data_IF_993379481314
#
_entry.id   IF_993379481314
#
_cell.length_a   1.000
_cell.length_b   1.000
_cell.length_c   1.000
_cell.angle_alpha   90.00
_cell.angle_beta   90.00
_cell.angle_gamma   90.00
#
_symmetry.space_group_name_H-M   'P 1'
#
loop_
_entity.id
_entity.type
_entity.pdbx_description
1 polymer ?
#
# COMPACT_ATOMS: atom_id res chain seq x y z
N UNK A 1 -18.93 -12.56 -0.77
CA UNK A 1 -17.67 -13.29 -0.42
C UNK A 1 -17.34 -15.21 -1.35
N UNK A 2 -16.70 -15.44 -1.58
CA UNK A 2 -16.30 -16.61 -1.91
C UNK A 2 -16.71 -17.95 -1.84
N UNK A 3 -17.43 -18.88 -2.70
CA UNK A 3 -18.24 -19.50 -1.80
C UNK A 3 -16.80 -20.62 -1.32
N UNK A 4 -17.02 -21.39 -0.56
CA UNK A 4 -16.34 -22.29 0.32
C UNK A 4 -15.47 -23.59 -0.46
N UNK A 5 -14.38 -23.63 -0.45
CA UNK A 5 -13.63 -24.76 -1.66
C UNK A 5 -14.11 -26.28 -1.21
N UNK A 6 -14.70 -26.61 -0.29
CA UNK A 6 -15.37 -27.57 0.42
C UNK A 6 -17.10 -27.85 -0.30
N UNK A 7 -17.34 -26.89 -0.74
CA UNK A 7 -18.41 -26.88 -1.37
C UNK A 7 -18.43 -26.96 -3.26
N UNK A 8 -17.12 -26.98 -3.61
CA UNK A 8 -17.34 -26.72 -4.95
C UNK A 8 -17.37 -28.28 -5.48
N UNK A 9 -17.16 -29.44 -4.40
CA UNK A 9 -17.27 -30.65 -4.86
C UNK A 9 -18.51 -30.90 -4.77
N UNK A 10 -19.42 -30.47 -4.19
CA UNK A 10 -20.95 -30.88 -4.36
C UNK A 10 -21.62 -30.34 -5.86
N UNK A 11 -20.81 -29.61 -6.68
CA UNK A 11 -21.29 -29.29 -8.03
C UNK A 11 -20.70 -30.15 -9.12
N UNK A 12 -21.23 -31.06 -9.84
CA UNK A 12 -20.03 -31.64 -10.78
C UNK A 12 -19.72 -30.46 -11.78
N UNK A 13 -18.71 -30.56 -12.33
CA UNK A 13 -18.17 -29.54 -13.26
C UNK A 13 -18.82 -29.55 -14.96
N UNK A 14 -18.82 -28.75 -15.28
CA UNK A 14 -19.87 -28.67 -16.99
C UNK A 14 -19.12 -30.15 -17.41
N UNK A 15 -20.45 -30.81 -17.80
CA UNK A 15 -20.23 -31.94 -19.07
C UNK A 15 -21.12 -31.53 -20.25
N UNK A 16 -20.79 -30.78 -21.30
CA UNK A 16 -20.73 -30.90 -22.95
C UNK A 16 -21.69 -29.60 -23.13
N UNK A 17 -21.28 -28.74 -22.51
CA UNK A 17 -22.15 -26.89 -22.76
C UNK A 17 -23.13 -26.87 -22.17
N UNK A 18 -23.21 -27.50 -20.64
CA UNK A 18 -24.31 -27.44 -19.69
C UNK A 18 -23.87 -27.10 -18.18
N UNK A 19 -24.35 -25.33 -18.08
CA UNK A 19 -23.98 -24.94 -16.98
C UNK A 19 -24.42 -25.34 -15.64
N UNK A 20 -24.32 -26.05 -14.40
CA UNK A 20 -25.36 -26.21 -13.79
C UNK A 20 -25.35 -25.46 -12.73
N UNK A 21 -26.35 -24.09 -13.25
CA UNK A 21 -26.68 -22.79 -12.30
C UNK A 21 -27.22 -23.27 -11.03
N UNK A 22 -28.26 -23.84 -11.26
CA UNK A 22 -28.91 -24.41 -10.20
C UNK A 22 -28.18 -25.31 -8.76
N UNK A 23 -27.15 -25.96 -9.01
CA UNK A 23 -26.31 -26.62 -8.14
C UNK A 23 -25.81 -26.13 -7.51
N UNK A 24 -25.03 -24.66 -8.68
CA UNK A 24 -24.32 -23.29 -7.51
C UNK A 24 -25.06 -22.34 -6.81
N UNK A 25 -26.03 -22.19 -7.61
CA UNK A 25 -27.04 -21.37 -6.41
C UNK A 25 -27.85 -22.16 -5.26
N UNK A 26 -27.92 -23.71 -4.86
CA UNK A 26 -27.78 -24.55 -4.25
C UNK A 26 -26.44 -24.42 -3.15
N UNK A 27 -25.40 -24.29 -4.28
CA UNK A 27 -24.32 -24.25 -2.90
C UNK A 27 -24.15 -22.07 -2.38
N UNK A 28 -24.93 -21.39 -2.96
CA UNK A 28 -25.12 -20.25 -2.40
C UNK A 28 -24.14 -19.19 -3.12
N UNK A 29 -23.41 -19.81 -4.54
CA UNK A 29 -22.39 -19.45 -5.60
C UNK A 29 -23.81 -17.69 -6.15
N UNK A 30 -23.86 -17.24 -5.94
CA UNK A 30 -24.89 -15.73 -6.59
C UNK A 30 -24.20 -15.46 -8.07
N UNK A 31 -22.90 -15.44 -8.43
CA UNK A 31 -22.50 -15.52 -9.43
C UNK A 31 -21.87 -16.50 -9.59
N UNK A 32 -21.14 -16.82 -10.94
CA UNK A 32 -20.45 -17.55 -11.30
C UNK A 32 -19.21 -17.03 -12.26
N UNK A 33 -17.94 -17.05 -12.29
CA UNK A 33 -17.02 -17.09 -13.42
C UNK A 33 -16.51 -18.03 -14.02
N UNK A 34 -16.78 -18.60 -15.33
CA UNK A 34 -16.47 -19.52 -16.16
C UNK A 34 -14.96 -18.89 -16.89
N UNK A 35 -14.24 -19.85 -17.43
CA UNK A 35 -13.88 -19.38 -18.90
C UNK A 35 -12.93 -20.40 -19.66
N UNK A 36 -12.42 -20.37 -20.70
CA UNK A 36 -11.74 -21.21 -21.30
C UNK A 36 -9.76 -20.51 -21.32
N UNK A 37 -8.90 -21.50 -21.71
CA UNK A 37 -7.80 -21.49 -21.65
C UNK A 37 -7.03 -21.87 -22.91
N UNK A 38 -6.47 -21.15 -23.90
CA UNK A 38 -5.53 -22.44 -24.76
C UNK A 38 -5.12 -21.11 -25.72
N UNK A 39 -3.92 -22.46 -26.49
CA UNK A 39 -3.31 -21.58 -27.11
C UNK A 39 -3.67 -21.86 -28.94
N UNK A 40 -3.36 -20.62 -28.94
CA UNK A 40 -4.28 -20.10 -30.56
C UNK A 40 -2.79 -19.48 -31.14
N UNK A 41 -2.17 -20.07 -32.79
CA UNK A 41 -0.84 -19.38 -32.94
C UNK A 41 0.44 -18.78 -32.30
N UNK A 42 0.34 -19.82 -31.24
CA UNK A 42 1.46 -19.92 -30.08
C UNK A 42 0.92 -18.28 -29.10
N UNK A 43 -0.08 -17.58 -29.08
CA UNK A 43 -0.10 -17.13 -27.76
C UNK A 43 -1.72 -17.25 -27.48
N UNK A 44 -1.35 -17.24 -25.88
CA UNK A 44 -2.96 -17.57 -24.88
C UNK A 44 -3.37 -16.52 -24.98
N UNK A 45 -4.80 -17.61 -25.11
CA UNK A 45 -6.43 -16.89 -25.54
C UNK A 45 -6.70 -16.92 -24.52
N UNK A 46 -7.55 -16.33 -23.24
CA UNK A 46 -8.37 -16.42 -22.39
C UNK A 46 -9.78 -15.92 -22.69
N UNK A 47 -10.63 -17.00 -22.55
CA UNK A 47 -12.15 -16.62 -22.69
C UNK A 47 -13.00 -16.68 -21.67
N UNK A 48 -13.32 -15.66 -20.96
CA UNK A 48 -14.28 -15.55 -19.55
C UNK A 48 -15.08 -15.10 -19.14
N UNK A 49 -16.35 -15.52 -19.12
CA UNK A 49 -17.44 -15.16 -18.66
C UNK A 49 -18.19 -14.92 -17.03
N UNK A 50 -18.53 -13.93 -16.66
CA UNK A 50 -19.42 -13.97 -15.26
C UNK A 50 -21.10 -13.94 -15.33
N UNK A 51 -21.44 -15.04 -15.24
CA UNK A 51 -22.71 -15.23 -15.18
C UNK A 51 -23.68 -14.88 -13.81
N UNK A 52 -24.72 -14.54 -13.80
CA UNK A 52 -25.54 -14.38 -12.64
C UNK A 52 -26.63 -15.95 -12.71
N UNK A 53 -26.17 -16.70 -11.52
CA UNK A 53 -26.72 -18.23 -11.56
C UNK A 53 -28.11 -18.06 -11.31
N UNK A 54 -29.21 -17.10 -10.81
CA UNK A 54 -30.26 -17.22 -10.30
C UNK A 54 -30.78 -17.00 -11.53
N UNK A 55 -30.43 -16.01 -12.68
CA UNK A 55 -31.09 -15.39 -13.73
C UNK A 55 -30.69 -16.12 -14.72
N UNK A 56 -29.27 -16.87 -14.41
CA UNK A 56 -28.58 -17.72 -15.80
C UNK A 56 -28.54 -17.00 -16.93
N UNK A 57 -28.00 -15.22 -16.70
CA UNK A 57 -27.46 -14.33 -17.77
C UNK A 57 -26.45 -13.93 -17.60
N UNK A 58 -25.43 -13.65 -18.68
CA UNK A 58 -24.16 -13.20 -19.12
C UNK A 58 -24.14 -11.75 -18.15
N UNK A 59 -23.38 -11.45 -17.05
CA UNK A 59 -23.30 -9.89 -16.99
C UNK A 59 -21.89 -9.62 -17.33
N UNK A 60 -21.22 -10.49 -17.96
CA UNK A 60 -19.72 -9.90 -18.72
C UNK A 60 -19.18 -11.02 -19.30
N UNK A 61 -18.77 -10.72 -20.46
CA UNK A 61 -17.98 -11.62 -20.98
C UNK A 61 -16.15 -10.76 -21.41
N UNK A 62 -15.26 -11.24 -21.67
CA UNK A 62 -13.83 -10.67 -22.06
C UNK A 62 -12.96 -12.11 -22.52
N UNK A 63 -12.63 -11.29 -24.02
CA UNK A 63 -11.53 -12.20 -24.54
C UNK A 63 -9.93 -11.51 -24.32
N UNK A 64 -9.44 -12.34 -23.70
CA UNK A 64 -7.69 -11.80 -23.91
C UNK A 64 -6.62 -13.00 -25.04
N UNK A 65 -6.20 -11.46 -25.39
CA UNK A 65 -4.77 -12.27 -25.81
C UNK A 65 -3.60 -12.00 -25.65
N UNK A 66 -2.70 -12.75 -25.67
CA UNK A 66 -0.97 -12.47 -25.62
C UNK A 66 -0.43 -13.70 -25.46
N UNK A 67 0.81 -13.07 -25.33
CA UNK A 67 2.23 -14.01 -24.85
C UNK A 67 1.91 -15.03 -23.40
N UNK A 68 2.26 -16.51 -23.42
CA UNK A 68 1.56 -16.93 -22.52
C UNK A 68 1.97 -16.45 -21.48
N UNK A 69 3.16 -15.80 -21.29
CA UNK A 69 3.67 -15.13 -20.07
C UNK A 69 3.09 -14.17 -19.11
N UNK A 70 1.94 -13.49 -20.02
CA UNK A 70 0.73 -12.76 -19.49
C UNK A 70 -0.38 -13.74 -18.90
N UNK A 71 -0.28 -14.87 -18.70
CA UNK A 71 -1.51 -15.32 -18.22
C UNK A 71 -1.81 -14.82 -17.04
N UNK A 72 -0.95 -14.58 -15.80
CA UNK A 72 -0.94 -13.87 -14.66
C UNK A 72 -1.82 -12.67 -14.73
N UNK A 73 -1.17 -11.74 -16.03
CA UNK A 73 -1.85 -10.60 -15.84
C UNK A 73 -2.91 -10.56 -16.30
N UNK A 74 -3.64 -11.47 -17.03
CA UNK A 74 -5.19 -11.89 -17.48
C UNK A 74 -5.65 -11.87 -16.85
N UNK A 75 -5.39 -13.27 -15.87
CA UNK A 75 -5.98 -13.71 -14.52
C UNK A 75 -6.27 -12.18 -13.59
N UNK A 76 -5.59 -11.60 -13.44
CA UNK A 76 -5.80 -10.51 -12.32
C UNK A 76 -6.95 -9.41 -12.89
N UNK A 77 -6.08 -9.31 -14.64
CA UNK A 77 -7.43 -8.08 -15.10
C UNK A 77 -8.89 -8.80 -15.01
N UNK A 78 -8.90 -9.95 -15.64
CA UNK A 78 -10.35 -10.48 -14.78
C UNK A 78 -10.86 -10.74 -13.38
N UNK A 79 -9.75 -10.65 -12.42
CA UNK A 79 -10.44 -10.48 -10.75
C UNK A 79 -10.93 -8.98 -10.71
N UNK A 80 -9.95 -8.22 -11.50
CA UNK A 80 -10.44 -6.55 -11.42
C UNK A 80 -11.88 -6.70 -11.76
N UNK A 81 -12.16 -7.08 -13.13
CA UNK A 81 -13.68 -6.88 -13.78
C UNK A 81 -14.56 -7.38 -12.91
N UNK A 82 -14.38 -8.88 -12.41
CA UNK A 82 -15.20 -9.30 -11.07
C UNK A 82 -15.55 -8.20 -10.08
N UNK A 83 -14.80 -7.59 -9.44
CA UNK A 83 -14.64 -6.48 -8.62
C UNK A 83 -15.39 -5.35 -8.99
N UNK A 84 -14.98 -5.10 -9.99
CA UNK A 84 -15.62 -3.69 -10.65
C UNK A 84 -17.11 -4.18 -10.67
N UNK A 85 -17.28 -4.93 -11.44
CA UNK A 85 -18.87 -5.22 -11.34
C UNK A 85 -19.70 -5.60 -9.97
N UNK A 86 -19.25 -6.36 -9.11
CA UNK A 86 -20.12 -6.05 -8.00
C UNK A 86 -19.77 -4.63 -6.85
N UNK A 87 -18.63 -3.76 -7.40
CA UNK A 87 -18.50 -3.03 -6.14
C UNK A 87 -18.30 -1.31 -7.40
N UNK A 88 -18.48 -1.40 -8.34
CA UNK A 88 -18.41 -0.32 -8.78
C UNK A 88 -16.88 0.15 -8.89
N UNK A 89 -15.66 -0.70 -7.91
CA UNK A 89 -14.44 0.10 -7.82
C UNK A 89 -13.60 -0.61 -8.50
N UNK A 90 -12.17 0.10 -8.92
CA UNK A 90 -11.41 -0.80 -9.67
C UNK A 90 -11.01 -1.48 -8.08
N UNK A 91 -10.57 -2.75 -8.89
CA UNK A 91 -10.17 -4.23 -8.38
C UNK A 91 -8.28 -3.81 -8.08
N UNK A 92 -7.64 -4.43 -7.25
CA UNK A 92 -5.98 -4.18 -7.16
C UNK A 92 -5.59 -5.07 -7.42
N UNK A 93 -5.42 -6.56 -8.27
CA UNK A 93 -4.80 -7.24 -8.50
C UNK A 93 -3.77 -7.04 -9.20
N UNK A 94 -3.70 -6.02 -10.11
CA UNK A 94 -2.84 -5.17 -11.11
C UNK A 94 -1.87 -4.82 -9.85
N UNK A 95 -2.34 -4.36 -9.09
CA UNK A 95 -1.42 -3.25 -8.31
C UNK A 95 0.04 -4.04 -7.78
N UNK A 96 1.16 -3.39 -7.28
CA UNK A 96 2.30 -3.75 -6.97
C UNK A 96 2.77 -3.37 -5.21
N UNK A 97 3.43 -3.61 -5.19
CA UNK A 97 4.14 -3.29 -3.46
C UNK A 97 5.66 -2.60 -3.52
N UNK A 98 6.04 -1.92 -3.53
CA UNK A 98 7.62 -1.43 -3.19
C UNK A 98 7.47 -1.79 -1.38
N UNK A 99 8.97 -2.51 -1.51
CA UNK A 99 9.26 -2.88 -0.20
C UNK A 99 10.92 -2.77 0.45
N UNK A 100 11.40 -2.60 1.62
CA UNK A 100 12.48 -2.70 1.40
C UNK A 100 13.36 -3.98 1.86
N UNK A 101 13.92 -4.93 1.31
CA UNK A 101 14.74 -5.95 1.77
C UNK A 101 15.74 -5.92 1.98
N UNK A 102 16.53 -6.75 3.55
CA UNK A 102 17.94 -7.13 3.34
C UNK A 102 18.93 -7.80 2.56
N UNK A 103 20.02 -7.75 2.34
CA UNK A 103 20.72 -9.05 1.48
C UNK A 103 22.00 -8.52 1.66
N UNK A 104 22.47 -9.75 2.80
CA UNK A 104 23.79 -9.42 4.12
C UNK A 104 23.72 -8.03 4.82
N UNK A 105 24.85 -7.15 4.73
CA UNK A 105 24.53 -5.73 5.67
C UNK A 105 23.68 -4.49 4.76
N UNK A 106 23.36 -4.63 3.28
CA UNK A 106 22.63 -3.50 2.34
C UNK A 106 21.21 -4.01 2.96
N UNK A 107 20.49 -3.17 2.45
CA UNK A 107 19.17 -2.28 2.43
C UNK A 107 18.66 -2.40 1.41
N UNK A 108 17.67 -2.86 0.81
CA UNK A 108 17.80 -2.81 -1.06
C UNK A 108 16.34 -2.69 -1.48
N UNK A 109 15.55 -1.89 -2.18
CA UNK A 109 14.38 -1.83 -2.76
C UNK A 109 13.74 -2.74 -3.59
N UNK A 110 12.61 -3.49 -3.24
CA UNK A 110 12.27 -4.59 -4.15
C UNK A 110 11.12 -3.80 -4.34
N UNK A 111 10.25 -5.08 -5.22
CA UNK A 111 8.80 -4.54 -5.94
C UNK A 111 8.23 -6.01 -5.88
N UNK A 112 6.86 -5.95 -5.83
CA UNK A 112 6.30 -7.71 -5.68
C UNK A 112 4.91 -7.24 -6.60
N UNK A 113 4.27 -8.28 -7.14
CA UNK A 113 2.95 -8.04 -7.02
C UNK A 113 2.14 -8.05 -5.76
N UNK A 114 0.79 -7.63 -5.68
CA UNK A 114 0.06 -7.43 -4.57
C UNK A 114 0.08 -8.60 -3.64
N UNK A 115 0.01 -9.59 -4.52
CA UNK A 115 -0.03 -10.83 -3.81
C UNK A 115 1.53 -11.68 -3.55
N UNK A 116 2.35 -11.22 -3.67
CA UNK A 116 3.62 -11.18 -3.31
C UNK A 116 4.32 -12.44 -4.18
N UNK A 117 3.59 -12.33 -5.31
CA UNK A 117 4.81 -13.29 -6.37
C UNK A 117 5.51 -12.03 -7.36
N UNK A 118 6.53 -12.41 -8.68
CA UNK A 118 7.41 -11.98 -9.19
C UNK A 118 7.81 -10.69 -8.20
N UNK A 119 8.80 -11.10 -6.82
CA UNK A 119 9.47 -10.13 -6.39
C UNK A 119 10.57 -10.54 -7.00
N UNK A 120 11.20 -8.36 -7.40
CA UNK A 120 12.38 -8.42 -8.22
C UNK A 120 12.90 -6.90 -7.43
N UNK A 121 14.38 -7.33 -6.79
CA UNK A 121 15.40 -6.13 -6.39
C UNK A 121 15.48 -5.19 -7.87
N UNK A 122 15.04 -3.71 -7.17
CA UNK A 122 14.96 -2.61 -7.75
C UNK A 122 16.58 -1.50 -7.88
N UNK A 123 17.13 -1.86 -6.41
CA UNK A 123 18.16 -1.04 -6.15
C UNK A 123 19.20 -2.27 -5.99
N UNK A 124 20.57 -1.96 -6.41
CA UNK A 124 21.24 -2.90 -6.35
C UNK A 124 22.83 -2.57 -5.73
N UNK A 125 22.85 -1.62 -5.32
CA UNK A 125 23.98 -0.55 -4.60
C UNK A 125 24.90 -1.15 -3.82
N UNK A 126 24.18 -1.96 -2.87
CA UNK A 126 24.96 -2.91 -2.02
C UNK A 126 25.07 -1.56 -0.63
N UNK A 127 24.33 -0.25 -0.72
CA UNK A 127 24.04 0.39 0.21
C UNK A 127 22.61 0.53 1.44
N UNK A 128 22.25 1.18 2.04
CA UNK A 128 20.92 1.57 2.25
C UNK A 128 19.86 1.94 1.43
N UNK A 129 18.68 1.63 0.92
CA UNK A 129 18.15 2.26 0.85
C UNK A 129 16.60 1.92 1.36
N UNK A 130 15.91 2.86 1.64
CA UNK A 130 14.84 3.04 2.56
C UNK A 130 13.74 4.07 2.23
N UNK A 131 12.04 3.62 2.98
CA UNK A 131 11.36 4.11 2.86
C UNK A 131 10.31 4.43 1.83
N UNK A 132 10.35 3.40 0.24
CA UNK A 132 10.29 3.85 -0.64
C UNK A 132 8.56 4.35 -0.91
N UNK A 133 8.42 5.18 -1.46
CA UNK A 133 7.15 5.68 -2.55
C UNK A 133 6.43 5.29 -3.49
N UNK A 134 5.72 5.51 -4.06
CA UNK A 134 5.20 5.45 -4.85
C UNK A 134 4.86 6.70 -5.80
N UNK A 135 4.82 6.89 -7.10
CA UNK A 135 4.44 8.41 -8.09
C UNK A 135 3.10 8.01 -8.13
N UNK A 136 1.98 8.62 -8.03
CA UNK A 136 0.31 8.65 -8.02
C UNK A 136 0.73 7.76 -9.28
N UNK A 137 1.12 7.89 -10.53
CA UNK A 137 0.71 7.46 -11.49
C UNK A 137 1.56 5.76 -11.96
N UNK A 138 2.20 5.55 -10.54
CA UNK A 138 2.54 3.96 -10.25
C UNK A 138 4.07 4.00 -11.26
N UNK A 139 4.34 4.46 -11.80
CA UNK A 139 5.79 4.76 -12.41
C UNK A 139 7.09 4.72 -11.88
N UNK A 140 7.18 5.67 -10.99
CA UNK A 140 8.43 6.69 -9.94
C UNK A 140 8.19 5.50 -8.85
N UNK A 141 9.39 5.47 -8.32
CA UNK A 141 9.63 5.57 -6.76
C UNK A 141 10.63 6.35 -6.42
N UNK A 142 9.98 7.35 -5.34
CA UNK A 142 11.02 7.67 -4.09
C UNK A 142 11.60 7.01 -3.47
N UNK A 143 12.99 7.28 -2.66
CA UNK A 143 13.09 6.33 -1.75
C UNK A 143 14.64 7.81 -1.57
N UNK A 144 15.06 7.12 0.10
CA UNK A 144 15.86 7.70 0.64
C UNK A 144 17.73 6.87 0.46
N UNK A 145 18.71 6.93 -0.10
CA UNK A 145 19.96 6.13 -0.58
C UNK A 145 20.85 6.46 0.45
N UNK A 146 21.51 5.74 0.71
CA UNK A 146 22.95 6.27 1.12
C UNK A 146 24.20 5.74 0.35
N UNK A 147 23.87 5.73 -0.62
CA UNK A 147 24.83 5.21 -1.48
C UNK A 147 25.76 6.50 -1.74
N UNK A 148 26.13 7.39 -1.17
CA UNK A 148 26.89 8.39 -1.23
C UNK A 148 27.66 8.65 0.16
N UNK A 149 27.17 7.57 1.04
CA UNK A 149 27.62 8.25 2.52
C UNK A 149 26.89 8.83 3.26
N UNK A 150 26.08 9.65 2.74
CA UNK A 150 24.79 11.04 3.23
C UNK A 150 23.99 10.07 2.79
N UNK A 151 22.40 10.61 3.16
CA UNK A 151 21.01 10.21 2.89
C UNK A 151 20.40 11.16 1.72
N UNK A 152 20.44 10.54 0.84
CA UNK A 152 19.60 11.45 -0.56
C UNK A 152 18.56 11.26 -0.96
N UNK A 153 17.53 12.29 -1.20
CA UNK A 153 16.68 11.62 -2.03
C UNK A 153 16.88 11.41 -3.10
N UNK A 154 16.05 9.61 -3.49
CA UNK A 154 15.98 9.70 -4.86
C UNK A 154 15.04 9.38 -5.82
N UNK A 155 15.17 9.08 -6.93
CA UNK A 155 13.37 8.76 -7.74
C UNK A 155 14.25 7.87 -8.77
N UNK A 156 13.42 6.59 -9.22
CA UNK A 156 13.83 5.76 -10.00
C UNK A 156 12.57 5.46 -10.58
N UNK A 157 12.61 5.32 -11.92
CA UNK A 157 12.03 4.38 -12.34
C UNK A 157 11.33 3.35 -11.93
N UNK A 158 10.36 2.63 -12.14
CA UNK A 158 10.19 1.30 -11.45
C UNK A 158 10.61 -0.10 -12.42
N UNK A 159 11.74 0.17 -13.08
CA UNK A 159 12.83 -0.75 -13.43
C UNK A 159 13.80 -0.26 -13.00
N UNK A 160 14.29 0.26 -12.18
CA UNK A 160 15.24 0.85 -11.51
C UNK A 160 16.23 1.79 -12.05
N UNK A 161 15.84 2.41 -13.46
CA UNK A 161 16.64 3.40 -14.11
C UNK A 161 16.59 4.90 -13.19
N UNK A 162 17.84 5.06 -12.90
CA UNK A 162 17.85 6.85 -11.93
C UNK A 162 16.94 7.70 -12.76
N UNK A 163 16.03 8.50 -12.32
CA UNK A 163 15.07 9.72 -13.13
C UNK A 163 15.69 11.10 -12.45
N UNK A 164 15.55 11.06 -10.91
CA UNK A 164 16.41 12.33 -10.31
C UNK A 164 16.89 11.63 -8.74
N UNK A 165 17.91 12.87 -8.76
CA UNK A 165 18.58 12.47 -7.30
C UNK A 165 18.87 13.89 -6.84
N UNK A 166 18.40 14.29 -5.38
CA UNK A 166 18.37 15.65 -4.62
C UNK A 166 19.78 15.27 -3.79
N UNK A 167 21.00 15.78 -4.13
CA UNK A 167 21.99 15.44 -2.59
C UNK A 167 22.34 16.66 -2.07
N UNK A 168 22.09 16.44 -0.79
CA UNK A 168 22.25 17.32 0.28
C UNK A 168 23.61 17.42 1.45
N UNK A 169 24.15 18.19 1.87
CA UNK A 169 25.45 18.12 2.54
C UNK A 169 24.84 17.56 4.02
N UNK A 170 25.00 16.85 4.57
CA UNK A 170 25.43 15.98 5.84
C UNK A 170 24.45 16.24 7.18
N UNK A 171 22.81 15.98 6.05
CA UNK A 171 21.88 15.98 7.06
C UNK A 171 20.94 14.75 7.01
N UNK A 172 20.01 14.18 7.78
CA UNK A 172 19.08 12.95 7.71
C UNK A 172 17.79 13.79 6.43
N UNK A 173 17.41 12.79 5.87
CA UNK A 173 16.51 12.65 4.93
C UNK A 173 15.56 11.75 4.91
N UNK A 174 13.95 11.48 5.29
CA UNK A 174 13.29 10.36 5.53
C UNK A 174 11.89 10.41 5.15
N UNK A 175 11.50 8.92 4.56
CA UNK A 175 9.73 9.14 4.34
C UNK A 175 9.76 9.89 3.68
N UNK A 176 9.49 10.11 1.89
CA UNK A 176 9.44 10.81 1.29
C UNK A 176 7.78 10.41 0.72
N UNK A 177 6.78 11.07 0.34
CA UNK A 177 5.45 11.09 -0.09
C UNK A 177 4.82 11.81 -0.92
N UNK A 178 4.51 11.57 -2.17
CA UNK A 178 4.20 12.07 -3.21
C UNK A 178 2.70 12.86 -3.19
N UNK A 179 2.74 14.09 -3.75
CA UNK A 179 1.75 14.95 -3.90
C UNK A 179 0.13 14.28 -4.94
N UNK A 180 -0.58 14.04 -4.37
CA UNK A 180 -1.60 12.84 -5.31
C UNK A 180 -1.54 13.67 -6.74
N UNK A 181 -1.17 14.50 -6.94
CA UNK A 181 -1.16 15.56 -8.41
C UNK A 181 0.38 14.88 -9.13
N UNK A 182 1.12 14.39 -8.26
CA UNK A 182 2.58 14.21 -8.40
C UNK A 182 3.54 15.09 -8.81
N UNK A 183 3.12 16.29 -8.31
CA UNK A 183 4.05 17.46 -8.59
C UNK A 183 5.35 17.75 -7.35
N UNK A 184 4.85 17.26 -6.61
CA UNK A 184 5.93 17.63 -5.79
C UNK A 184 6.11 16.18 -4.45
N UNK A 185 6.77 16.50 -3.69
CA UNK A 185 7.34 15.18 -2.86
C UNK A 185 7.76 15.85 -1.38
N UNK A 186 6.58 15.79 -0.19
CA UNK A 186 6.87 16.07 1.10
C UNK A 186 7.79 14.45 1.52
N UNK A 187 8.75 15.26 2.54
CA UNK A 187 9.60 14.73 2.84
C UNK A 187 10.29 15.18 4.65
N UNK A 188 10.66 14.72 5.00
CA UNK A 188 11.36 14.95 6.42
C UNK A 188 12.78 15.17 6.70
N UNK A 189 13.43 16.38 6.88
CA UNK A 189 15.28 16.58 6.71
C UNK A 189 15.18 17.71 7.96
N UNK A 190 16.33 17.10 8.21
CA UNK A 190 17.02 18.14 9.76
C UNK A 190 18.09 18.82 9.38
N UNK A 191 18.09 19.85 8.34
CA UNK A 191 18.79 20.21 7.78
C UNK A 191 18.94 21.71 8.27
N UNK A 192 18.19 22.46 9.04
CA UNK A 192 17.89 23.47 9.82
C UNK A 192 18.06 23.28 11.28
N UNK A 193 18.54 22.13 11.93
CA UNK A 193 18.43 21.33 13.04
C UNK A 193 18.48 20.36 13.73
N UNK A 194 16.71 20.20 13.87
CA UNK A 194 15.57 19.29 14.13
C UNK A 194 15.04 18.70 12.63
N UNK A 195 14.39 17.48 12.97
CA UNK A 195 13.95 16.96 11.60
C UNK A 195 12.45 17.68 11.53
N UNK A 196 12.13 18.65 10.01
CA UNK A 196 10.80 18.93 10.14
C UNK A 196 10.41 18.41 8.66
N UNK A 197 9.22 18.99 7.93
CA UNK A 197 8.82 18.42 7.19
C UNK A 197 8.91 19.85 6.01
N UNK A 198 9.19 19.21 4.50
CA UNK A 198 9.59 19.84 3.59
C UNK A 198 8.60 19.42 2.09
N UNK A 199 8.80 20.55 1.30
CA UNK A 199 8.00 19.97 -0.13
C UNK A 199 9.12 19.96 -0.83
N UNK A 200 9.84 19.69 -1.59
CA UNK A 200 10.33 19.18 -2.92
C UNK A 200 9.04 19.51 -4.32
N UNK A 201 9.43 20.62 -5.04
CA UNK A 201 8.54 20.57 -6.11
C UNK A 201 9.71 20.07 -7.17
N UNK A 202 9.11 19.08 -8.26
CA UNK A 202 10.13 18.51 -9.17
C UNK A 202 10.04 18.99 -9.78
N UNK A 203 9.30 19.97 -10.73
CA UNK A 203 9.25 20.94 -11.61
C UNK A 203 10.80 21.86 -11.68
N UNK A 204 11.05 22.60 -10.75
CA UNK A 204 11.98 23.54 -10.39
C UNK A 204 13.09 23.88 -9.43
N UNK A 205 13.03 21.69 -8.60
CA UNK A 205 12.99 21.48 -7.20
C UNK A 205 13.48 22.50 -6.47
N UNK A 206 12.37 23.76 -6.08
CA UNK A 206 12.47 24.50 -4.94
C UNK A 206 12.14 23.66 -4.12
N UNK A 207 12.61 24.03 -2.65
CA UNK A 207 12.05 23.71 -1.19
C UNK A 207 11.74 24.51 -0.90
N UNK A 208 10.57 24.04 0.18
CA UNK A 208 9.80 25.41 1.26
C UNK A 208 9.54 23.95 2.61
N UNK A 209 10.00 24.81 3.47
CA UNK A 209 9.81 23.99 4.91
C UNK A 209 8.63 24.03 5.06
N UNK A 210 7.73 23.41 5.79
CA UNK A 210 6.22 23.39 6.34
C UNK A 210 6.23 23.73 7.60
N UNK A 211 6.84 23.19 8.57
CA UNK A 211 6.91 22.92 9.95
C UNK A 211 8.19 23.81 10.55
N UNK A 212 8.08 24.30 11.43
CA UNK A 212 9.27 25.03 12.19
C UNK A 212 8.98 25.35 13.43
N UNK A 213 9.16 24.47 14.54
CA UNK A 213 9.38 24.24 16.01
C UNK A 213 10.57 22.90 16.58
N UNK A 214 10.51 23.51 17.63
CA UNK A 214 11.56 22.97 18.85
C UNK A 214 11.21 20.87 18.82
N UNK A 215 10.03 20.59 18.39
CA UNK A 215 9.94 19.01 18.28
C UNK A 215 10.35 18.58 16.90
N UNK A 216 10.34 17.38 16.59
CA UNK A 216 11.06 16.36 15.57
C UNK A 216 9.77 16.22 14.80
N UNK A 217 9.99 16.54 13.71
CA UNK A 217 8.46 16.26 12.52
C UNK A 217 8.72 15.19 11.51
N UNK A 218 8.12 14.09 11.24
CA UNK A 218 8.74 13.03 10.13
C UNK A 218 7.55 12.14 9.64
N UNK A 219 7.85 11.39 9.20
CA UNK A 219 6.94 10.13 8.20
C UNK A 219 5.12 11.35 7.34
N UNK A 220 5.99 12.24 7.11
CA UNK A 220 4.43 12.49 6.14
C UNK A 220 4.14 11.79 4.95
N UNK A 221 2.59 12.14 5.30
CA UNK A 221 1.72 11.37 4.16
C UNK A 221 0.72 12.49 3.79
N UNK A 222 0.59 12.17 2.15
CA UNK A 222 -0.67 13.69 1.85
C UNK A 222 -2.03 12.66 2.04
N UNK A 223 -3.34 13.74 2.38
CA UNK A 223 -4.33 13.36 1.82
C UNK A 223 -4.57 13.19 0.68
N UNK A 224 -5.95 12.43 0.27
CA UNK A 224 -5.79 11.75 -1.23
C UNK A 224 -6.47 12.64 -2.53
N UNK A 225 -7.15 14.11 -2.01
CA UNK A 225 -7.19 15.34 -2.37
C UNK A 225 -6.31 16.38 -2.84
N UNK A 226 -4.86 16.28 -1.91
CA UNK A 226 -3.86 17.19 -1.91
C UNK A 226 -4.05 18.45 -0.62
N UNK A 227 -4.93 18.14 0.20
CA UNK A 227 -5.43 19.39 0.66
C UNK A 227 -4.80 19.55 2.10
N UNK A 228 -4.31 18.28 2.57
CA UNK A 228 -3.89 18.23 3.71
C UNK A 228 -2.68 16.91 3.83
N UNK A 229 -1.72 16.87 5.03
CA UNK A 229 -0.42 16.46 5.31
C UNK A 229 -0.96 16.09 6.00
N UNK A 230 -0.73 14.55 6.87
CA UNK A 230 -0.38 14.12 8.04
C UNK A 230 1.06 13.50 8.46
N UNK A 231 1.55 13.91 9.83
CA UNK A 231 2.58 13.83 9.94
C UNK A 231 3.08 13.27 11.03
N UNK A 232 4.21 13.13 11.81
CA UNK A 232 4.50 12.35 13.02
C UNK A 232 4.98 13.30 13.75
N UNK A 233 5.12 13.79 15.02
CA UNK A 233 5.64 14.82 16.29
C UNK A 233 5.82 14.43 16.98
N UNK A 234 6.42 14.54 17.82
CA UNK A 234 7.17 14.67 19.64
C UNK A 234 6.66 16.14 20.28
N UNK A 235 6.27 17.11 19.52
CA UNK A 235 6.62 18.64 20.32
C UNK A 235 5.44 18.49 21.02
N UNK A 236 4.63 17.36 21.56
CA UNK A 236 3.66 17.20 23.06
C UNK A 236 4.72 16.78 24.09
N UNK A 237 5.71 16.24 24.13
CA UNK A 237 6.38 15.54 24.62
C UNK A 237 7.13 13.80 24.45
N UNK A 238 5.73 13.30 23.07
CA UNK A 238 6.23 12.07 22.36
C UNK A 238 5.45 11.79 20.98
N UNK A 239 5.86 11.19 19.96
CA UNK A 239 5.29 11.15 19.02
C UNK A 239 3.73 11.29 19.26
N UNK A 240 3.34 11.87 18.19
CA UNK A 240 1.93 11.28 18.20
C UNK A 240 1.73 11.80 16.13
N UNK A 241 0.73 11.48 15.33
CA UNK A 241 -0.02 11.79 14.66
C UNK A 241 -0.51 13.47 14.63
N UNK A 242 -0.16 14.32 13.52
CA UNK A 242 -0.80 15.46 13.64
C UNK A 242 -1.05 15.60 11.94
N UNK A 243 -2.19 16.76 11.57
CA UNK A 243 -2.62 16.80 10.44
C UNK A 243 -2.38 18.35 10.46
N UNK A 244 -1.74 18.89 9.22
CA UNK A 244 -1.35 20.23 9.04
C UNK A 244 -2.26 20.26 7.68
N UNK A 245 -2.76 21.63 6.84
CA UNK A 245 -2.88 21.55 5.60
C UNK A 245 -1.98 22.45 5.03
N UNK A 246 -1.93 21.82 3.38
CA UNK A 246 -0.64 21.78 2.21
C UNK A 246 0.62 22.78 2.31
N UNK A 247 0.09 23.80 2.92
CA UNK A 247 0.47 25.43 3.08
C UNK A 247 1.65 24.98 4.25
N UNK A 248 1.00 24.39 5.27
CA UNK A 248 1.82 23.91 6.51
C UNK A 248 1.12 24.90 7.78
N UNK A 249 -0.37 25.28 7.36
CA UNK A 249 -1.32 26.01 8.72
C UNK A 249 -1.89 24.78 9.00
N UNK A 250 -2.96 25.43 10.01
CA UNK A 250 -3.91 24.25 10.71
C UNK A 250 -3.88 23.36 11.40
N UNK A 251 -2.22 23.02 11.85
CA UNK A 251 -2.10 22.38 12.62
C UNK A 251 -2.66 21.94 13.59
N UNK A 252 -3.16 20.60 13.91
CA UNK A 252 -3.55 19.56 14.96
C UNK A 252 -3.40 18.49 14.99
N UNK A 253 -3.65 18.11 16.39
CA UNK A 253 -2.97 16.70 16.88
C UNK A 253 -4.25 15.60 16.42
N UNK A 254 -4.18 15.04 16.07
CA UNK A 254 -5.37 13.74 15.42
C UNK A 254 -5.27 12.53 16.63
N UNK A 255 -4.22 12.22 17.64
CA UNK A 255 -4.30 11.24 18.33
C UNK A 255 -3.93 11.39 19.78
N UNK A 256 -4.35 12.55 20.11
CA UNK A 256 -4.27 12.39 21.95
C UNK A 256 -4.59 11.88 23.02
N UNK A 257 -5.23 10.89 23.02
CA UNK A 257 -5.05 9.64 23.56
C UNK A 257 -3.93 8.15 23.73
N UNK A 258 -2.94 8.59 22.18
CA UNK A 258 -2.10 7.49 22.36
C UNK A 258 -1.38 7.90 22.69
N UNK A 259 -0.35 7.24 23.38
CA UNK A 259 0.84 7.22 24.20
C UNK A 259 2.17 7.49 23.41
N UNK A 260 2.34 6.80 22.13
CA UNK A 260 3.43 7.27 21.08
C UNK A 260 2.59 6.17 19.73
N UNK A 261 3.19 7.37 18.46
CA UNK A 261 2.56 6.74 17.69
C UNK A 261 3.22 7.69 16.15
N UNK A 262 3.13 6.90 15.12
CA UNK A 262 4.12 7.10 14.38
C UNK A 262 3.68 6.50 12.70
N UNK A 263 4.21 6.91 11.31
CA UNK A 263 4.08 6.50 9.92
C UNK A 263 2.57 6.19 10.22
N UNK A 264 1.84 7.39 9.76
CA UNK A 264 0.78 7.21 9.09
C UNK A 264 0.82 6.81 7.75
N UNK A 265 -0.73 6.89 7.51
CA UNK A 265 -0.63 6.64 5.98
C UNK A 265 -2.53 6.96 5.93
N UNK A 266 -2.57 7.73 4.80
CA UNK A 266 -3.54 8.63 4.91
C UNK A 266 -4.63 7.71 3.64
N UNK A 267 -5.92 6.91 4.03
CA UNK A 267 -6.72 6.59 3.31
C UNK A 267 -6.94 6.99 1.75
N UNK A 268 -6.65 6.17 1.02
CA UNK A 268 -7.13 6.75 -0.48
C UNK A 268 -8.86 7.20 -0.65
N UNK A 269 -9.42 7.04 0.29
CA UNK A 269 -10.93 7.59 0.12
C UNK A 269 -10.94 8.83 1.71
N UNK A 270 -9.77 9.00 1.99
CA UNK A 270 -9.95 10.23 2.62
C UNK A 270 -10.25 10.57 3.96
N UNK A 271 -10.87 9.40 4.06
CA UNK A 271 -11.99 9.33 5.70
C UNK A 271 -10.95 8.84 7.07
N UNK A 272 -9.96 8.37 6.73
CA UNK A 272 -8.72 7.42 7.59
C UNK A 272 -7.47 7.44 7.41
N UNK A 273 -6.97 7.65 8.77
CA UNK A 273 -5.47 7.49 9.02
C UNK A 273 -5.18 6.05 9.85
N UNK A 274 -4.21 5.12 8.84
CA UNK A 274 -3.94 3.68 9.57
C UNK A 274 -2.26 4.80 9.89
N UNK A 275 -2.06 3.83 11.37
CA UNK A 275 -0.82 4.31 11.71
C UNK A 275 -0.16 3.63 12.93
N UNK A 276 0.86 3.27 13.23
CA UNK A 276 1.32 2.32 14.31
C UNK A 276 1.55 3.47 15.83
N UNK A 277 1.30 2.35 16.77
CA UNK A 277 1.60 2.84 17.59
C UNK A 277 1.75 2.46 19.15
N UNK A 278 2.44 2.66 20.20
CA UNK A 278 3.65 1.72 21.06
C UNK A 278 2.22 0.90 22.22
N UNK A 279 2.07 -0.45 22.13
CA UNK A 279 1.46 -0.81 23.06
C UNK A 279 2.28 -1.88 23.83
N UNK A 280 1.75 -2.11 25.16
CA UNK A 280 3.11 -3.28 25.87
C UNK A 280 3.34 -4.67 25.06
N UNK A 281 4.51 -4.13 25.31
CA UNK A 281 5.20 -5.33 24.69
C UNK A 281 5.76 -5.42 22.83
N UNK A 282 5.29 -4.18 22.36
CA UNK A 282 5.63 -4.14 20.86
C UNK A 282 4.87 -2.78 20.32
N UNK A 283 4.59 -3.07 19.13
CA UNK A 283 4.08 -1.78 18.05
C UNK A 283 2.79 -2.65 17.54
N UNK A 284 1.77 -2.18 17.36
CA UNK A 284 0.54 -2.69 16.41
C UNK A 284 0.50 -1.65 15.46
N UNK A 285 -0.44 -1.93 14.59
CA UNK A 285 -1.40 -1.30 13.65
C UNK A 285 -2.89 -0.26 14.45
N UNK A 286 -3.12 0.45 13.93
CA UNK A 286 -4.17 1.17 14.31
C UNK A 286 -4.87 2.02 13.57
N UNK A 287 -6.22 2.22 13.29
CA UNK A 287 -6.97 2.89 12.33
C UNK A 287 -8.07 3.99 12.66
N UNK A 288 -7.98 5.46 12.58
CA UNK A 288 -8.54 6.73 12.96
C UNK A 288 -9.21 6.85 11.75
N UNK A 289 -10.72 7.37 12.15
CA UNK A 289 -11.62 8.02 11.51
C UNK A 289 -11.48 9.29 11.30
N UNK A 290 -10.40 10.00 10.35
CA UNK A 290 -10.40 10.94 10.83
C UNK A 290 -11.09 12.51 10.18
N UNK A 291 -12.22 12.00 9.91
CA UNK A 291 -13.11 12.71 9.70
C UNK A 291 -14.45 13.15 10.65
N UNK A 292 -13.95 11.71 10.66
CA UNK A 292 -15.37 11.82 12.17
C UNK A 292 -14.65 12.31 13.71
N UNK A 293 -13.71 12.34 13.58
CA UNK A 293 -12.64 13.08 14.76
C UNK A 293 -12.42 14.63 14.95
N UNK A 294 -12.60 14.98 13.57
CA UNK A 294 -12.41 16.61 13.05
C UNK A 294 -13.96 17.34 13.32
N UNK A 295 -15.18 15.87 12.65
CA UNK A 295 -16.46 16.62 13.11
C UNK A 295 -16.98 16.55 15.10
N UNK A 296 -16.09 15.51 15.76
CA UNK A 296 -16.36 15.08 17.34
C UNK A 296 -14.94 14.88 17.73
N UNK A 297 -14.11 15.70 18.25
CA UNK A 297 -12.83 15.18 19.17
C UNK A 297 -13.19 14.08 20.13
N UNK A 298 -14.19 13.87 20.52
CA UNK A 298 -14.26 12.60 21.23
C UNK A 298 -14.73 11.13 20.83
N UNK A 299 -14.78 11.33 19.74
CA UNK A 299 -14.04 9.80 18.73
C UNK A 299 -12.95 9.35 18.89
N UNK A 300 -12.77 8.26 19.27
CA UNK A 300 -11.88 7.28 20.07
C UNK A 300 -11.04 6.58 18.43
N UNK A 301 -9.88 6.28 18.65
CA UNK A 301 -9.52 5.48 17.04
C UNK A 301 -11.10 4.19 16.46
N UNK A 302 -10.78 3.74 15.35
CA UNK A 302 -11.85 2.92 15.26
C UNK A 302 -11.31 1.49 15.63
N UNK A 303 -10.06 1.15 16.00
CA UNK A 303 -9.96 0.16 16.29
C UNK A 303 -8.30 -0.94 16.32
N UNK A 304 -7.63 -1.10 17.03
CA UNK A 304 -6.47 -2.11 17.08
C UNK A 304 -6.43 -3.16 15.86
N UNK A 305 -6.11 -3.38 15.12
CA UNK A 305 -5.79 -4.20 13.84
C UNK A 305 -4.74 -5.25 14.03
N UNK A 306 -4.12 -5.03 15.00
CA UNK A 306 -2.96 -6.34 14.83
C UNK A 306 -2.99 -6.59 16.30
N UNK A 307 -3.12 -8.43 17.06
CA UNK A 307 -2.96 -8.09 18.33
C UNK A 307 -2.21 -9.48 18.53
N UNK A 308 -1.24 -9.89 18.88
CA UNK A 308 -0.39 -10.50 19.01
C UNK A 308 1.01 -10.40 19.52
N UNK A 309 1.59 -9.33 20.46
CA UNK A 309 2.75 -9.01 21.39
C UNK A 309 3.86 -9.15 20.07
N UNK A 310 3.70 -9.18 18.98
CA UNK A 310 4.87 -8.83 18.02
C UNK A 310 4.78 -7.23 17.56
N UNK A 311 5.88 -6.95 16.74
CA UNK A 311 6.10 -5.28 16.50
C UNK A 311 5.41 -5.61 14.89
N UNK A 312 4.31 -4.94 14.30
CA UNK A 312 4.00 -5.02 13.10
C UNK A 312 3.78 -3.32 13.05
N UNK A 313 4.49 -2.68 12.17
CA UNK A 313 5.37 -1.57 12.10
C UNK A 313 4.97 -1.37 10.79
N UNK A 314 4.41 0.42 10.10
CA UNK A 314 4.68 0.83 8.54
C UNK A 314 3.30 0.36 8.07
N UNK A 315 2.33 0.71 8.61
CA UNK A 315 0.89 0.81 7.68
C UNK A 315 0.93 0.89 6.09
N UNK A 316 0.42 0.24 5.10
CA UNK A 316 -0.05 1.38 3.95
C UNK A 316 -1.18 0.71 2.77
N UNK A 317 -2.18 1.41 2.82
CA UNK A 317 -3.40 1.23 1.89
C UNK A 317 -3.07 0.73 0.81
N UNK A 318 -3.68 -0.50 0.61
CA UNK A 318 -4.47 -0.45 -1.13
C UNK A 318 -5.30 0.79 -1.43
N UNK A 319 -5.15 0.84 -2.90
CA UNK A 319 -5.59 1.83 -3.77
C UNK A 319 -7.00 2.00 -3.12
N UNK A 320 -7.71 0.72 -3.12
CA UNK A 320 -9.20 0.83 -2.98
C UNK A 320 -10.16 0.98 -1.27
N UNK A 321 -8.64 1.29 -0.56
CA UNK A 321 -9.05 1.62 0.66
C UNK A 321 -9.52 0.16 1.79
N UNK A 322 -9.39 -0.84 1.03
CA UNK A 322 -10.13 -2.02 1.81
C UNK A 322 -9.08 -2.92 2.79
N UNK A 323 -7.61 -2.60 2.28
CA UNK A 323 -6.95 -3.67 2.57
C UNK A 323 -5.52 -2.96 3.17
N UNK A 324 -4.82 -3.36 4.01
CA UNK A 324 -3.06 -3.34 4.56
C UNK A 324 -2.15 -4.07 4.40
N UNK A 325 -1.33 -3.24 3.92
CA UNK A 325 0.53 -4.30 3.72
C UNK A 325 1.04 -3.24 4.98
N UNK A 326 1.91 -4.07 6.09
CA UNK A 326 2.59 -3.55 6.91
C UNK A 326 3.40 -5.04 7.39
N UNK A 327 4.55 -4.52 7.69
CA UNK A 327 5.76 -5.52 8.26
C UNK A 327 5.36 -6.08 9.74
N UNK A 328 6.07 -7.07 9.65
CA UNK A 328 5.55 -8.08 11.44
C UNK A 328 6.85 -8.83 11.43
N UNK A 329 7.05 -9.12 12.94
CA UNK A 329 8.18 -9.65 13.17
C UNK A 329 7.80 -11.01 13.86
N UNK A 330 6.42 -11.39 13.54
CA UNK A 330 5.32 -12.30 13.92
C UNK A 330 6.24 -13.81 13.74
N UNK A 331 6.79 -14.01 12.91
CA UNK A 331 7.67 -15.28 12.46
C UNK A 331 9.78 -15.06 12.52
N UNK A 332 10.08 -13.98 13.56
CA UNK A 332 10.99 -14.34 13.98
C UNK A 332 12.08 -12.60 12.77
N UNK A 333 11.94 -12.89 11.42
CA UNK A 333 12.38 -11.67 11.11
C UNK A 333 10.83 -11.33 10.79
N UNK A 334 11.42 -10.07 10.57
CA UNK A 334 10.08 -8.37 9.28
C UNK A 334 10.41 -9.30 8.29
N UNK A 335 8.57 -9.61 7.98
CA UNK A 335 8.62 -9.59 6.65
C UNK A 335 6.92 -8.84 6.39
N UNK A 336 6.93 -9.23 4.87
CA UNK A 336 5.30 -7.85 4.73
C UNK A 336 4.28 -9.40 4.68
N UNK A 337 3.14 -8.38 5.31
CA UNK A 337 2.29 -9.00 5.12
C UNK A 337 0.86 -7.82 4.57
N UNK A 338 -0.23 -8.97 4.22
CA UNK A 338 -1.59 -8.07 3.63
C UNK A 338 -2.74 -8.76 5.39
N UNK A 339 -3.54 -7.34 5.09
CA UNK A 339 -4.84 -7.66 5.74
C UNK A 339 -6.19 -7.08 4.95
N UNK A 340 -7.24 -7.47 5.55
CA UNK A 340 -8.39 -6.74 5.05
C UNK A 340 -8.38 -5.84 5.99
N UNK A 341 -9.43 -4.61 6.24
CA UNK A 341 -9.01 -3.22 6.94
C UNK A 341 -10.33 -3.88 8.30
N UNK A 342 -10.68 -5.23 8.44
CA UNK A 342 -11.51 -5.32 9.73
C UNK A 342 -10.00 -6.51 10.64
N UNK A 343 -8.73 -6.34 10.24
CA UNK A 343 -7.69 -7.35 10.71
C UNK A 343 -8.22 -8.69 10.16
N UNK A 344 -9.09 -9.42 9.14
CA UNK A 344 -8.91 -10.35 9.32
C UNK A 344 -8.49 -11.23 8.00
N UNK A 345 -7.74 -11.95 7.09
CA UNK A 345 -7.91 -12.39 5.53
C UNK A 345 -6.53 -12.09 6.25
N UNK A 346 -5.29 -12.21 6.78
CA UNK A 346 -3.82 -12.15 7.25
C UNK A 346 -3.39 -13.34 6.42
N UNK A 347 -2.16 -12.38 5.73
CA UNK A 347 -1.55 -13.24 4.87
C UNK A 347 -0.28 -12.74 5.01
N UNK A 348 0.96 -13.14 4.88
CA UNK A 348 2.54 -13.50 4.63
C UNK A 348 3.04 -13.58 2.75
N UNK A 349 3.59 -11.76 2.06
CA UNK A 349 3.96 -12.02 1.36
C UNK A 349 5.00 -12.14 0.89
N UNK A 350 6.72 -12.33 1.93
CA UNK A 350 7.89 -12.35 1.54
C UNK A 350 7.88 -13.19 2.73
N UNK A 351 9.14 -14.46 1.96
CA UNK A 351 9.40 -15.59 2.62
C UNK A 351 11.24 -15.01 2.75
N UNK A 352 11.80 -14.93 4.37
CA UNK A 352 13.18 -15.44 4.36
C UNK A 352 13.79 -13.61 3.67
N UNK A 353 15.22 -13.73 4.61
CA UNK A 353 15.54 -12.07 5.12
C UNK A 353 14.79 -11.38 6.00
N UNK A 354 15.06 -10.40 6.27
CA UNK A 354 14.11 -9.29 7.01
C UNK A 354 13.55 -8.34 5.72
N UNK A 355 12.86 -8.46 6.06
CA UNK A 355 11.68 -6.68 4.86
C UNK A 355 10.92 -6.10 5.86
N UNK A 356 10.91 -4.76 5.50
CA UNK A 356 10.24 -3.62 5.89
C UNK A 356 9.76 -2.88 4.99
N UNK A 357 8.85 -1.21 5.91
CA UNK A 357 8.43 -0.16 5.21
C UNK A 357 7.92 -0.51 3.30
N UNK A 358 6.87 -1.33 4.23
CA UNK A 358 6.15 -1.65 2.28
C UNK A 358 5.33 0.01 1.97
N UNK A 359 4.97 -0.22 0.67
CA UNK A 359 4.59 1.15 -0.34
C UNK A 359 3.38 0.45 -1.21
N UNK A 360 2.13 0.37 -1.02
CA UNK A 360 1.01 -0.11 -2.07
C UNK A 360 0.98 0.89 -3.10
N UNK A 361 1.29 0.80 -4.32
CA UNK A 361 0.60 1.41 -5.70
C UNK A 361 -0.21 1.77 -5.86
N UNK A 362 -0.71 3.07 -5.94
CA UNK A 362 -2.00 3.26 -6.33
C UNK A 362 -2.81 3.16 -7.68
#
# INVERSE_FOLDING_TARGET
>A
SIVPEEYHKLVRPDSGGHIPFKEWLGVGAEDLMMGELHLEASNLVCEGRLYDTSDQKVLFGKLYRGEPDLARVIAHRMSNEIVQQHTGQPGIALTRIAFVSQVGKAKEIYVMDYDGARAKRITGNGSINLSPAWSPDGKEIAFVSYRTGTPELMVINNDGALRAAFPQQGELNSAPSWSPDGSAVAFSSSRDGNAEIYLLRLSDRSLKRLTNNDGIDTSPTWSPDGRQIAFTSDRAGSPHIYVMDADGGGVHNVTPEVSYCDAASWSPLGDKIAFTARVAGGFDIFVRDVRAYEADPRTGPIGRLTENSNINEWPRWSPDGRHLAFASNRTGNFDIYTMDLDGSHMRRLTHGGSSYSPAWSR
#
